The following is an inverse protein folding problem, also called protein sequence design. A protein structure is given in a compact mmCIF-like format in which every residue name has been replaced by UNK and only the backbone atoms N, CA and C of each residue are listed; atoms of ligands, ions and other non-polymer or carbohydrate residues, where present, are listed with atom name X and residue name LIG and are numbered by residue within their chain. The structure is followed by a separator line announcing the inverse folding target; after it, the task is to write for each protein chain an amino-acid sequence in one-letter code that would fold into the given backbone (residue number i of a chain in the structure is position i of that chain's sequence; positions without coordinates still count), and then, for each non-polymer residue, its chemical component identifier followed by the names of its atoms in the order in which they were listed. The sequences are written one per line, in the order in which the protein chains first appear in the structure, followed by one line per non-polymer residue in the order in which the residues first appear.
data_IF_574386866827
#
_entry.id   IF_574386866827
#
_cell.length_a   1.000
_cell.length_b   1.000
_cell.length_c   1.000
_cell.angle_alpha   90.00
_cell.angle_beta   90.00
_cell.angle_gamma   90.00
#
_symmetry.space_group_name_H-M   'P 1'
#
loop_
_entity.id
_entity.type
_entity.pdbx_description
1 polymer ?
#
# COMPACT_ATOMS: atom_id res chain seq x y z
N UNK A 1 -4.43 -3.89 24.49
CA UNK A 1 -4.13 -2.25 22.92
C UNK A 1 -3.26 -2.10 24.08
N UNK A 2 -3.66 -0.93 25.49
CA UNK A 2 -2.51 0.06 26.16
C UNK A 2 -1.32 -0.56 26.77
N UNK A 3 -1.75 -2.06 27.43
CA UNK A 3 -0.14 -2.63 28.13
C UNK A 3 0.79 -2.97 27.07
N UNK A 4 -0.03 -3.38 25.66
CA UNK A 4 0.97 -3.94 24.47
C UNK A 4 1.85 -2.73 24.04
N UNK A 5 0.78 -1.59 23.85
CA UNK A 5 1.24 0.11 23.12
C UNK A 5 2.39 0.30 24.04
N UNK A 6 2.36 0.30 25.16
CA UNK A 6 3.09 0.61 26.25
C UNK A 6 4.60 0.52 25.84
N UNK A 7 4.52 -1.44 25.49
CA UNK A 7 5.79 -2.14 25.52
C UNK A 7 6.33 -2.13 24.11
N UNK A 8 5.77 -0.61 23.38
CA UNK A 8 6.14 -0.56 21.79
C UNK A 8 5.90 -2.07 20.71
N UNK A 9 5.18 -2.14 21.32
CA UNK A 9 4.48 -3.91 20.48
C UNK A 9 3.29 -3.38 19.26
N UNK A 10 3.43 -3.29 17.72
CA UNK A 10 2.13 -3.62 16.87
C UNK A 10 1.27 -4.19 17.20
N UNK A 11 0.26 -3.48 17.36
CA UNK A 11 -1.16 -4.54 17.44
C UNK A 11 -1.79 -4.46 16.35
N UNK A 12 -2.31 -5.83 15.54
CA UNK A 12 -3.19 -6.08 14.60
C UNK A 12 -4.30 -6.53 15.44
N UNK A 13 -5.62 -5.97 14.43
CA UNK A 13 -6.87 -5.94 14.85
C UNK A 13 -7.61 -6.69 13.75
N UNK A 14 -8.08 -7.55 13.30
CA UNK A 14 -8.68 -8.29 12.52
C UNK A 14 -10.51 -7.84 12.36
N UNK A 15 -10.58 -7.87 11.35
CA UNK A 15 -11.70 -8.06 10.43
C UNK A 15 -12.62 -6.52 10.85
N UNK A 16 -11.77 -5.70 10.69
CA UNK A 16 -12.16 -4.37 10.59
C UNK A 16 -13.00 -3.84 9.16
N UNK A 17 -13.01 -4.06 8.60
CA UNK A 17 -13.45 -4.17 7.37
C UNK A 17 -14.70 -4.68 7.03
N UNK A 18 -15.65 -5.51 7.88
CA UNK A 18 -17.22 -5.53 8.22
C UNK A 18 -17.50 -4.38 8.87
N UNK A 19 -16.94 -3.60 9.40
CA UNK A 19 -17.57 -2.43 9.83
C UNK A 19 -17.82 -1.30 8.62
N UNK A 20 -17.45 -1.32 7.81
CA UNK A 20 -17.38 -0.06 6.77
C UNK A 20 -18.47 -0.60 5.93
N UNK A 21 -19.44 0.66 5.89
CA UNK A 21 -20.56 0.50 4.70
C UNK A 21 -20.72 0.89 3.75
N UNK A 22 -19.24 1.83 2.85
CA UNK A 22 -19.12 2.08 1.53
C UNK A 22 -18.69 1.18 1.37
N UNK A 23 -18.71 0.94 -0.58
CA UNK A 23 -17.78 0.55 -1.34
C UNK A 23 -16.31 1.01 -1.41
N UNK A 24 -15.26 0.56 -0.48
CA UNK A 24 -13.77 0.24 -0.82
C UNK A 24 -13.17 0.11 -1.61
N UNK A 25 -13.72 -0.50 -2.97
CA UNK A 25 -13.12 -1.24 -3.93
C UNK A 25 -13.14 0.22 -5.36
N UNK A 26 -12.27 -0.44 -6.37
CA UNK A 26 -12.25 0.40 -7.83
C UNK A 26 -13.28 1.45 -7.94
N UNK A 27 -14.68 0.48 -8.00
CA UNK A 27 -15.89 0.87 -8.80
C UNK A 27 -16.30 2.43 -7.58
N UNK A 28 -15.94 2.25 -6.34
CA UNK A 28 -16.67 3.48 -5.51
C UNK A 28 -16.10 4.84 -5.67
N UNK A 29 -14.54 4.73 -6.38
CA UNK A 29 -13.89 5.63 -6.37
C UNK A 29 -14.08 6.10 -8.26
N UNK A 30 -13.93 5.14 -8.76
CA UNK A 30 -13.97 5.34 -10.68
C UNK A 30 -15.46 6.38 -10.79
N UNK A 31 -16.48 6.63 -10.03
CA UNK A 31 -17.92 7.00 -10.61
C UNK A 31 -17.10 8.57 -10.44
N UNK A 32 -16.69 9.06 -9.44
CA UNK A 32 -16.06 10.41 -9.13
C UNK A 32 -14.72 10.89 -9.64
N UNK A 33 -13.77 9.65 -8.98
CA UNK A 33 -12.65 10.29 -9.66
C UNK A 33 -11.61 9.72 -10.98
N UNK A 34 -12.64 8.99 -11.18
CA UNK A 34 -11.94 8.32 -12.55
C UNK A 34 -10.55 8.82 -13.55
N UNK A 35 -11.19 10.34 -13.57
CA UNK A 35 -10.88 11.22 -14.72
C UNK A 35 -9.75 11.97 -14.13
N UNK A 36 -9.30 11.98 -13.07
CA UNK A 36 -8.34 12.41 -11.88
C UNK A 36 -7.02 11.96 -12.38
N UNK A 37 -6.01 13.55 -13.12
CA UNK A 37 -4.65 12.98 -13.15
C UNK A 37 -4.32 12.46 -11.96
N UNK A 38 -3.59 11.50 -11.50
CA UNK A 38 -2.66 11.22 -10.22
C UNK A 38 -1.42 10.71 -10.79
N UNK A 39 -0.39 11.37 -9.39
CA UNK A 39 1.13 10.99 -9.16
C UNK A 39 1.47 9.39 -9.05
N UNK A 40 1.50 8.12 -10.13
CA UNK A 40 2.04 7.41 -10.09
C UNK A 40 3.57 7.28 -9.83
N UNK A 41 4.17 5.71 -9.02
CA UNK A 41 5.66 5.60 -9.18
C UNK A 41 5.22 4.00 -9.92
N UNK A 42 6.47 3.83 -10.42
CA UNK A 42 6.67 2.47 -11.57
C UNK A 42 7.62 1.96 -10.40
N UNK A 43 6.84 1.04 -9.65
CA UNK A 43 7.74 0.18 -8.89
C UNK A 43 9.41 -0.70 -8.96
N UNK A 44 9.50 -0.35 -9.78
CA UNK A 44 10.66 -1.10 -10.92
C UNK A 44 11.58 -0.60 -10.51
N UNK A 45 12.00 0.92 -10.88
CA UNK A 45 12.68 1.81 -11.30
C UNK A 45 12.65 3.09 -10.33
N UNK A 46 11.23 3.22 -9.31
CA UNK A 46 11.31 4.30 -8.59
C UNK A 46 10.82 5.70 -9.69
N UNK A 47 10.25 5.46 -11.20
CA UNK A 47 10.28 6.49 -12.02
C UNK A 47 8.64 7.15 -11.64
N UNK A 48 8.28 8.60 -11.37
CA UNK A 48 7.10 8.99 -11.84
C UNK A 48 6.46 9.31 -12.42
N UNK A 49 5.09 8.53 -12.38
CA UNK A 49 4.25 8.44 -13.94
C UNK A 49 3.12 9.43 -13.36
N UNK A 50 2.98 10.39 -14.45
CA UNK A 50 1.50 11.84 -13.87
C UNK A 50 0.85 11.82 -14.74
N UNK A 51 0.73 11.12 -16.20
CA UNK A 51 -0.22 11.12 -17.25
C UNK A 51 -1.27 10.23 -17.71
N UNK A 52 -1.10 9.57 -15.94
CA UNK A 52 -2.41 8.41 -16.66
C UNK A 52 -3.30 9.00 -15.29
N UNK A 53 -5.15 8.76 -15.29
CA UNK A 53 -5.69 8.91 -14.65
C UNK A 53 -5.89 7.99 -13.50
N UNK A 54 -6.49 8.04 -12.76
CA UNK A 54 -7.09 7.46 -11.64
C UNK A 54 -7.81 5.82 -12.13
N UNK A 55 -8.83 6.12 -13.00
CA UNK A 55 -9.47 5.50 -13.98
C UNK A 55 -7.67 4.17 -15.02
N UNK A 56 -6.74 4.61 -15.16
CA UNK A 56 -5.98 3.96 -15.68
C UNK A 56 -5.18 2.92 -14.56
N UNK A 57 -5.16 3.42 -13.83
CA UNK A 57 -4.78 2.48 -12.58
C UNK A 57 -5.46 1.86 -12.05
N UNK A 58 -6.89 1.90 -11.78
CA UNK A 58 -7.74 0.62 -11.22
C UNK A 58 -8.02 0.27 -12.40
N UNK A 59 -8.36 0.11 -13.84
CA UNK A 59 -8.24 -1.07 -14.62
C UNK A 59 -7.21 -1.90 -14.57
N UNK A 60 -5.86 -1.09 -14.44
CA UNK A 60 -5.30 -2.29 -14.40
C UNK A 60 -4.83 -3.09 -12.86
N UNK A 61 -5.64 -2.59 -12.19
CA UNK A 61 -5.55 -3.34 -10.67
C UNK A 61 -6.57 -4.42 -10.59
N UNK A 62 -7.63 -3.97 -12.26
CA UNK A 62 -8.30 -5.48 -12.00
C UNK A 62 -8.15 -5.97 -13.28
N UNK A 63 -7.54 -5.74 -14.01
CA UNK A 63 -7.41 -6.20 -14.89
C UNK A 63 -5.49 -6.04 -15.21
N UNK A 64 -4.68 -6.98 -15.04
CA UNK A 64 -3.42 -7.31 -15.70
C UNK A 64 -3.12 -6.80 -17.23
N UNK A 65 -4.13 -7.07 -18.19
CA UNK A 65 -3.54 -6.77 -18.87
C UNK A 65 -3.87 -5.40 -19.74
N UNK A 66 -4.32 -5.01 -19.05
CA UNK A 66 -4.89 -3.45 -19.39
C UNK A 66 -3.99 -2.63 -18.75
N UNK A 67 -2.85 -2.78 -17.49
CA UNK A 67 -1.62 -2.01 -17.28
C UNK A 67 -1.24 -1.15 -18.08
N UNK A 68 -0.92 -0.07 -18.01
CA UNK A 68 -0.31 1.28 -19.47
C UNK A 68 1.24 0.41 -18.96
N UNK A 69 1.57 1.31 -20.53
CA UNK A 69 2.96 1.00 -20.89
C UNK A 69 3.85 1.93 -20.94
N UNK A 70 4.90 1.55 -20.29
CA UNK A 70 6.42 2.44 -20.39
C UNK A 70 6.16 3.11 -21.78
N UNK A 71 6.40 4.37 -22.15
CA UNK A 71 6.72 5.13 -23.39
C UNK A 71 8.14 4.09 -23.65
N UNK A 72 8.91 4.24 -22.78
CA UNK A 72 10.53 3.87 -23.34
C UNK A 72 10.28 2.62 -23.88
N UNK A 73 10.36 1.68 -22.78
CA UNK A 73 10.57 0.59 -22.72
C UNK A 73 9.22 -0.90 -23.60
N UNK A 74 8.29 0.07 -23.20
CA UNK A 74 6.99 -0.30 -23.90
C UNK A 74 6.51 -1.76 -23.34
N UNK A 75 7.10 -2.02 -21.74
CA UNK A 75 6.71 -3.34 -20.50
C UNK A 75 5.54 -2.59 -20.12
N UNK A 76 4.54 -2.97 -19.97
CA UNK A 76 3.66 -3.07 -18.71
C UNK A 76 4.01 -2.48 -17.55
N UNK A 77 3.62 -1.45 -16.88
CA UNK A 77 3.64 -0.63 -15.65
C UNK A 77 3.74 -1.10 -14.08
N UNK A 78 4.33 -1.35 -13.26
CA UNK A 78 4.14 -1.66 -11.99
C UNK A 78 3.58 -0.64 -11.53
N UNK A 79 2.14 0.03 -11.10
CA UNK A 79 2.36 1.33 -10.32
C UNK A 79 1.77 0.99 -8.99
N UNK A 80 2.09 2.10 -8.54
CA UNK A 80 1.55 1.99 -6.68
C UNK A 80 1.07 3.85 -6.95
N UNK A 81 0.09 4.17 -6.52
CA UNK A 81 -0.10 5.06 -5.76
C UNK A 81 -0.13 5.44 -4.65
N UNK A 82 0.38 6.46 -4.03
CA UNK A 82 1.11 6.77 -2.71
C UNK A 82 -0.07 8.03 -2.30
N UNK A 83 -0.07 7.94 -0.83
CA UNK A 83 -0.70 9.58 -0.61
C UNK A 83 -1.70 9.98 -0.89
N UNK A 84 -2.58 9.26 -1.97
CA UNK A 84 -3.63 10.14 -2.25
C UNK A 84 -4.73 10.46 -1.24
N UNK A 85 -5.48 11.14 -1.63
CA UNK A 85 -5.05 12.57 -2.02
C UNK A 85 -4.43 13.38 -1.46
N UNK A 86 -3.29 14.04 -2.52
CA UNK A 86 -1.67 14.07 -1.97
C UNK A 86 -1.70 15.90 -1.37
N UNK A 87 -2.84 16.62 -1.84
CA UNK A 87 -3.05 18.30 -1.15
C UNK A 87 -4.07 18.80 -0.69
N UNK A 88 -5.08 17.39 -0.53
CA UNK A 88 -6.47 17.49 0.13
C UNK A 88 -6.45 16.89 1.23
N UNK A 89 -7.57 17.29 2.42
CA UNK A 89 -7.67 16.72 3.52
C UNK A 89 -8.60 16.03 2.67
N UNK A 90 -8.69 14.36 2.93
CA UNK A 90 -9.17 13.68 2.49
C UNK A 90 -10.72 13.50 3.32
N UNK A 91 -10.94 14.31 4.85
CA UNK A 91 -12.07 14.58 4.73
C UNK A 91 -13.07 15.69 4.31
N UNK A 92 -11.96 16.77 3.42
CA UNK A 92 -12.79 17.40 2.36
C UNK A 92 -13.30 17.11 1.11
N UNK A 93 -12.30 16.10 0.90
CA UNK A 93 -12.24 15.15 -0.49
C UNK A 93 -13.45 14.26 -1.39
N UNK A 94 -13.66 13.74 0.41
CA UNK A 94 -14.48 12.07 0.23
C UNK A 94 -14.90 12.39 2.00
N UNK A 95 -15.77 13.47 2.58
CA UNK A 95 -16.33 12.83 3.20
C UNK A 95 -17.21 11.89 4.39
N UNK A 96 -17.81 11.38 2.78
CA UNK A 96 -18.62 10.36 3.36
C UNK A 96 -18.08 8.91 3.64
N UNK A 97 -16.64 8.67 2.52
CA UNK A 97 -15.46 7.72 2.98
C UNK A 97 -14.95 7.81 3.99
N UNK A 98 -14.30 9.20 4.65
CA UNK A 98 -14.26 9.49 5.53
C UNK A 98 -14.56 9.03 7.16
N UNK A 99 -15.91 9.70 7.26
CA UNK A 99 -16.86 9.13 8.23
C UNK A 99 -17.05 7.62 8.24
N UNK A 100 -17.06 6.75 7.24
CA UNK A 100 -17.39 5.38 7.20
C UNK A 100 -16.15 4.75 7.55
N UNK A 101 -14.60 5.28 6.88
CA UNK A 101 -13.53 4.73 7.79
C UNK A 101 -13.13 5.17 9.54
N UNK A 102 -13.40 6.19 9.77
CA UNK A 102 -13.58 7.18 10.62
C UNK A 102 -14.33 5.79 11.95
N UNK A 103 -15.32 5.25 11.64
CA UNK A 103 -16.55 4.53 11.96
C UNK A 103 -16.21 2.66 12.66
N UNK A 104 -15.43 2.72 11.26
CA UNK A 104 -14.57 1.18 11.40
C UNK A 104 -12.87 1.13 11.72
N UNK A 105 -12.45 2.08 12.39
CA UNK A 105 -11.03 2.43 12.91
C UNK A 105 -11.02 1.90 14.34
N UNK A 106 -10.34 1.10 14.71
CA UNK A 106 -10.00 0.19 16.21
C UNK A 106 -9.78 1.48 16.97
N UNK A 107 -9.72 1.58 18.26
CA UNK A 107 -9.26 2.53 19.25
C UNK A 107 -9.06 4.11 19.41
N UNK A 108 -10.83 4.10 19.13
CA UNK A 108 -11.58 5.97 18.51
C UNK A 108 -10.89 6.78 19.58
N UNK A 109 -11.03 6.45 20.79
CA UNK A 109 -10.32 7.02 22.09
C UNK A 109 -8.26 8.20 21.58
N UNK A 110 -7.75 6.74 20.63
CA UNK A 110 -6.24 7.52 19.86
C UNK A 110 -6.46 7.73 18.78
N UNK A 111 -7.54 6.72 17.80
CA UNK A 111 -7.39 6.85 16.31
C UNK A 111 -8.11 8.10 16.13
N UNK A 112 -9.04 8.22 16.56
CA UNK A 112 -9.93 9.92 15.67
C UNK A 112 -9.33 11.14 16.31
N UNK A 113 -10.02 11.93 15.10
CA UNK A 113 -8.92 13.02 15.20
C UNK A 113 -9.70 14.03 16.54
N UNK A 114 -11.12 13.21 17.15
CA UNK A 114 -11.63 14.00 18.50
C UNK A 114 -10.71 13.23 19.08
N UNK A 115 -10.71 12.39 19.45
CA UNK A 115 -10.21 11.04 20.54
C UNK A 115 -9.69 12.02 21.76
N UNK A 116 -10.16 11.42 22.74
CA UNK A 116 -9.44 12.00 24.10
C UNK A 116 -7.59 12.17 24.45
N UNK A 117 -7.39 11.00 23.36
CA UNK A 117 -5.91 10.09 24.52
C UNK A 117 -5.20 10.68 22.81
N UNK A 118 -5.79 11.45 21.84
CA UNK A 118 -5.33 11.55 20.02
C UNK A 118 -4.17 12.90 20.65
N UNK A 119 -3.20 13.04 20.86
CA UNK A 119 -2.69 14.54 20.96
C UNK A 119 -2.52 15.76 19.95
N UNK A 120 -2.74 14.77 18.77
CA UNK A 120 -3.51 15.72 17.69
C UNK A 120 -3.93 16.84 17.62
N UNK A 121 -5.15 16.13 18.40
CA UNK A 121 -6.32 17.26 18.07
C UNK A 121 -6.09 18.77 19.30
N UNK A 122 -5.00 18.19 20.21
CA UNK A 122 -4.25 19.80 20.89
C UNK A 122 -3.30 20.27 20.67
N UNK A 123 -2.86 20.06 19.38
CA UNK A 123 -1.69 20.59 18.76
C UNK A 123 -2.45 22.24 18.37
N UNK A 124 -1.45 23.51 19.11
CA UNK A 124 -2.08 24.93 17.97
C UNK A 124 -1.98 24.92 16.65
N UNK A 125 -2.87 25.50 16.14
CA UNK A 125 -3.09 25.60 14.86
C UNK A 125 -1.63 26.43 13.69
N UNK A 126 -0.55 27.35 14.90
CA UNK A 126 0.57 27.72 14.44
C UNK A 126 1.55 26.98 14.19
N UNK A 127 1.34 25.40 14.74
CA UNK A 127 2.29 24.31 14.51
C UNK A 127 1.72 23.70 13.02
N UNK A 128 2.21 23.54 12.20
CA UNK A 128 2.34 22.49 11.35
C UNK A 128 2.04 20.78 11.86
N UNK A 129 0.53 20.80 11.67
CA UNK A 129 0.26 19.59 12.03
C UNK A 129 1.37 18.62 11.21
N UNK A 130 1.10 17.30 11.96
CA UNK A 130 2.10 16.10 11.00
C UNK A 130 0.89 15.99 9.89
N UNK A 131 1.34 15.60 9.04
CA UNK A 131 -0.03 15.39 8.09
C UNK A 131 -0.30 14.10 8.74
N UNK A 132 -1.81 14.34 8.90
CA UNK A 132 -2.16 13.30 10.47
C UNK A 132 -3.24 12.46 9.29
N UNK A 133 -3.38 12.26 7.79
CA UNK A 133 -4.13 11.67 7.05
C UNK A 133 -5.48 11.71 7.58
N UNK A 134 -6.85 10.94 6.70
CA UNK A 134 -5.87 9.63 6.35
C UNK A 134 -5.25 9.89 5.08
N UNK A 135 -4.54 8.91 4.41
CA UNK A 135 -4.38 8.76 3.39
C UNK A 135 -4.17 7.52 2.61
N UNK A 136 -4.88 7.15 1.46
CA UNK A 136 -4.70 5.96 0.52
C UNK A 136 -3.51 5.60 0.08
N UNK A 137 -2.95 4.17 0.21
CA UNK A 137 -1.48 3.23 -0.42
C UNK A 137 -2.94 2.65 -1.32
N UNK A 138 -2.46 2.73 -2.72
CA UNK A 138 -3.05 1.25 -3.92
C UNK A 138 -1.78 0.80 -4.54
N UNK A 139 -1.79 0.03 -4.54
CA UNK A 139 -0.59 -0.96 -5.17
C UNK A 139 -1.52 -2.12 -5.95
N UNK A 140 -0.39 -2.69 -7.50
CA UNK A 140 -0.81 -3.78 -7.56
C UNK A 140 -0.50 -4.73 -7.08
N UNK A 141 -0.79 -5.89 -6.87
CA UNK A 141 -0.30 -7.27 -6.20
C UNK A 141 0.94 -8.05 -6.30
N UNK A 142 1.77 -8.27 -5.56
CA UNK A 142 3.02 -8.81 -5.90
C UNK A 142 3.03 -10.56 -6.95
N UNK A 143 1.69 -11.14 -6.63
CA UNK A 143 1.93 -12.61 -7.67
C UNK A 143 1.30 -12.04 -9.08
N UNK A 144 -0.02 -11.46 -9.30
CA UNK A 144 -0.28 -11.15 -10.59
C UNK A 144 -0.09 -9.74 -11.21
N UNK A 145 1.03 -9.34 -10.44
CA UNK A 145 1.84 -7.68 -11.13
C UNK A 145 2.79 -8.49 -11.63
N UNK A 146 3.97 -9.23 -11.67
CA UNK A 146 4.72 -9.82 -12.46
C UNK A 146 4.80 -11.13 -13.21
N UNK A 147 2.98 -11.15 -13.43
CA UNK A 147 3.02 -12.30 -14.45
C UNK A 147 3.40 -11.82 -15.82
N UNK A 148 3.74 -12.37 -16.75
CA UNK A 148 4.25 -11.80 -17.87
C UNK A 148 5.39 -10.77 -18.18
N UNK A 149 6.09 -10.57 -16.90
CA UNK A 149 7.88 -10.05 -16.85
C UNK A 149 8.52 -11.00 -16.87
N UNK A 150 9.48 -10.24 -17.39
CA UNK A 150 11.03 -10.79 -17.53
C UNK A 150 11.58 -11.25 -15.98
N UNK A 151 11.77 -12.66 -15.50
CA UNK A 151 12.20 -13.49 -14.28
C UNK A 151 13.49 -12.76 -13.69
N UNK A 152 14.47 -12.16 -14.73
CA UNK A 152 15.42 -11.12 -14.01
C UNK A 152 14.91 -9.83 -13.32
N UNK A 153 13.54 -9.34 -13.62
CA UNK A 153 13.02 -8.24 -13.36
C UNK A 153 13.30 -7.94 -11.38
N UNK A 154 14.42 -7.28 -11.06
CA UNK A 154 14.27 -7.20 -9.52
C UNK A 154 13.13 -6.67 -8.54
N UNK A 155 12.71 -8.09 -8.35
CA UNK A 155 11.81 -7.55 -7.36
C UNK A 155 11.84 -6.68 -5.79
N UNK A 156 11.14 -5.26 -6.31
CA UNK A 156 11.08 -4.19 -5.22
C UNK A 156 9.86 -4.44 -4.06
N UNK A 157 9.65 -3.93 -2.93
CA UNK A 157 8.99 -3.97 -2.38
C UNK A 157 7.89 -2.74 -2.40
N UNK A 158 6.79 -2.88 -2.13
CA UNK A 158 5.65 -1.69 -2.44
C UNK A 158 5.99 -0.42 -2.25
N UNK A 159 6.10 -0.63 -0.40
CA UNK A 159 6.80 0.86 0.10
C UNK A 159 7.94 0.05 1.29
N UNK A 160 9.09 0.62 0.86
CA UNK A 160 10.29 0.04 1.02
C UNK A 160 10.14 1.00 2.68
N UNK A 161 11.81 0.13 3.35
CA UNK A 161 11.63 0.71 4.43
C UNK A 161 11.87 1.80 4.75
N UNK A 162 11.13 2.60 6.33
CA UNK A 162 10.93 3.82 6.47
C UNK A 162 10.88 3.92 8.34
N UNK A 163 10.87 4.87 8.23
CA UNK A 163 9.63 4.91 9.49
C UNK A 163 9.19 6.39 9.58
N UNK A 164 7.82 6.08 10.03
CA UNK A 164 7.12 7.20 10.49
C UNK A 164 7.13 8.31 11.85
N UNK A 165 6.88 9.49 11.77
CA UNK A 165 7.42 10.19 12.83
C UNK A 165 5.92 10.59 14.14
N UNK A 166 4.97 9.82 13.69
CA UNK A 166 3.61 9.67 14.16
C UNK A 166 3.69 8.10 14.26
N UNK A 167 2.39 8.17 15.28
CA UNK A 167 1.78 6.40 15.75
C UNK A 167 0.40 6.68 14.09
N UNK A 168 0.40 5.55 13.55
CA UNK A 168 -0.46 5.26 12.45
C UNK A 168 -1.15 3.81 12.57
N UNK A 169 -2.40 4.02 12.06
CA UNK A 169 -3.11 2.76 12.03
C UNK A 169 -3.07 2.49 10.39
N UNK A 170 -2.90 1.30 10.31
CA UNK A 170 -3.46 0.98 8.30
C UNK A 170 -4.13 -0.18 8.73
N UNK A 171 -5.14 0.17 7.51
CA UNK A 171 -6.29 -0.53 7.62
C UNK A 171 -6.54 -0.92 5.94
N UNK A 172 -6.23 -2.85 5.78
CA UNK A 172 -6.28 -2.41 4.67
C UNK A 172 -7.79 -2.85 3.82
N UNK A 173 -8.47 -2.13 3.24
CA UNK A 173 -9.68 -2.05 3.11
C UNK A 173 -10.84 -2.72 1.86
N UNK A 174 -9.87 -2.87 0.78
CA UNK A 174 -9.76 -3.80 -0.64
C UNK A 174 -8.67 -4.79 -0.98
N UNK A 175 -8.99 -6.04 -0.96
CA UNK A 175 -8.02 -6.39 -1.98
C UNK A 175 -8.57 -7.10 -3.40
N UNK A 176 -7.91 -6.62 -4.43
CA UNK A 176 -8.21 -7.34 -5.56
C UNK A 176 -7.94 -9.19 -5.73
N UNK A 177 -9.13 -9.64 -5.57
CA UNK A 177 -9.12 -11.00 -6.25
C UNK A 177 -8.83 -11.47 -7.60
N UNK A 178 -7.66 -11.89 -8.29
CA UNK A 178 -7.86 -12.84 -9.66
C UNK A 178 -7.84 -14.07 -9.46
N UNK A 179 -9.17 -14.30 -9.78
CA UNK A 179 -9.34 -15.46 -10.14
C UNK A 179 -8.55 -16.24 -11.24
N UNK A 180 -7.87 -16.65 -11.18
CA UNK A 180 -7.31 -17.98 -12.17
C UNK A 180 -8.16 -18.55 -12.38
N UNK A 181 -8.52 -18.61 -13.74
CA UNK A 181 -9.63 -19.35 -14.53
C UNK A 181 -11.34 -18.41 -14.67
N UNK A 182 -11.20 -16.84 -15.65
CA UNK A 182 -12.31 -16.78 -16.33
C UNK A 182 -12.17 -16.11 -17.95
N UNK A 183 -10.89 -15.37 -17.75
CA UNK A 183 -10.33 -15.60 -19.65
C UNK A 183 -9.36 -16.29 -19.86
N UNK A 184 -9.74 -16.59 -20.78
CA UNK A 184 -9.71 -18.22 -22.05
C UNK A 184 -7.99 -17.16 -22.79
N UNK A 185 -6.51 -17.26 -21.97
CA UNK A 185 -5.25 -17.29 -22.33
C UNK A 185 -4.98 -19.10 -22.04
N UNK A 186 -5.39 -20.04 -23.06
CA UNK A 186 -4.64 -21.04 -23.41
C UNK A 186 -3.18 -20.08 -23.87
N UNK A 187 -2.07 -20.90 -23.29
CA UNK A 187 -0.74 -20.87 -23.73
C UNK A 187 0.26 -19.61 -22.83
N UNK A 188 0.55 -20.21 -21.43
CA UNK A 188 2.08 -19.75 -21.48
C UNK A 188 2.65 -20.81 -20.10
N UNK A 189 3.39 -21.31 -20.31
CA UNK A 189 4.19 -22.51 -19.75
C UNK A 189 4.54 -22.09 -18.38
N UNK A 190 4.44 -22.87 -17.25
CA UNK A 190 4.88 -22.98 -15.93
C UNK A 190 6.45 -22.59 -15.66
N UNK A 191 7.15 -21.63 -15.70
CA UNK A 191 8.90 -21.78 -15.62
C UNK A 191 8.40 -21.92 -14.26
N UNK A 192 9.38 -23.65 -13.57
CA UNK A 192 9.78 -23.88 -12.56
C UNK A 192 10.71 -23.34 -11.98
N UNK A 193 11.11 -22.27 -12.13
CA UNK A 193 12.33 -20.98 -11.51
C UNK A 193 11.70 -20.29 -10.91
N UNK A 194 11.32 -20.34 -9.64
CA UNK A 194 11.40 -19.31 -8.63
C UNK A 194 11.49 -20.37 -6.97
N UNK A 195 12.42 -20.91 -7.18
CA UNK A 195 13.26 -21.20 -5.87
C UNK A 195 14.07 -20.10 -4.93
N UNK A 196 13.16 -19.17 -4.53
CA UNK A 196 14.12 -18.26 -3.72
C UNK A 196 12.90 -17.41 -2.65
N UNK A 197 13.30 -18.36 -1.34
CA UNK A 197 12.74 -17.75 -0.03
C UNK A 197 11.27 -18.61 -0.24
N UNK A 198 11.63 -20.05 0.62
CA UNK A 198 10.77 -20.76 0.87
C UNK A 198 9.24 -20.36 1.25
N UNK A 199 8.79 -20.32 0.12
CA UNK A 199 7.30 -20.53 0.29
C UNK A 199 6.64 -22.28 0.92
N UNK A 200 7.43 -22.88 1.19
CA UNK A 200 6.55 -23.48 2.59
C UNK A 200 5.98 -23.12 3.60
N UNK A 201 6.24 -22.12 4.37
CA UNK A 201 6.23 -21.19 5.73
C UNK A 201 4.73 -20.66 5.23
N UNK A 202 4.42 -20.28 4.12
CA UNK A 202 2.90 -19.15 4.06
C UNK A 202 1.92 -20.11 3.20
N UNK A 203 1.93 -21.56 2.97
CA UNK A 203 1.31 -22.21 2.67
C UNK A 203 -0.10 -22.16 1.73
N UNK A 204 -1.26 -22.47 2.10
CA UNK A 204 -2.55 -21.83 1.75
C UNK A 204 -2.83 -20.31 1.41
N UNK A 205 -2.10 -19.57 2.10
CA UNK A 205 -1.97 -17.82 2.61
C UNK A 205 -2.31 -17.01 1.28
N UNK A 206 -2.56 -17.71 0.20
CA UNK A 206 -1.93 -17.19 -1.27
C UNK A 206 -2.95 -16.01 -1.72
N UNK A 207 -4.34 -16.42 -1.64
CA UNK A 207 -5.30 -15.98 -2.03
C UNK A 207 -6.50 -14.78 -1.44
N UNK A 208 -6.31 -14.69 -0.38
CA UNK A 208 -6.92 -13.92 0.95
C UNK A 208 -6.16 -12.68 1.35
N UNK A 209 -4.43 -12.92 1.48
CA UNK A 209 -3.76 -11.73 1.88
C UNK A 209 -3.49 -10.64 1.30
N UNK A 210 -3.26 -9.46 1.56
CA UNK A 210 -3.75 -8.28 0.51
C UNK A 210 -1.63 -8.11 1.11
N UNK A 211 -0.96 -7.97 2.19
CA UNK A 211 0.00 -7.73 1.94
C UNK A 211 0.74 -8.12 2.90
N UNK A 212 2.05 -8.40 2.60
CA UNK A 212 3.28 -8.84 3.85
C UNK A 212 4.06 -7.46 4.40
N UNK A 213 3.62 -7.53 6.32
CA UNK A 213 4.27 -6.34 6.42
C UNK A 213 5.80 -6.98 7.45
N UNK A 214 6.94 -6.31 6.96
CA UNK A 214 8.16 -6.52 8.52
C UNK A 214 8.03 -5.09 9.52
N UNK A 215 7.86 -5.75 10.62
CA UNK A 215 7.71 -4.48 11.31
C UNK A 215 8.84 -4.66 12.61
N UNK A 216 10.15 -3.35 12.32
CA UNK A 216 11.15 -3.94 13.43
C UNK A 216 10.95 -2.45 14.55
N UNK A 217 11.58 -2.72 15.88
CA UNK A 217 11.52 -2.10 16.73
C UNK A 217 12.19 -1.09 16.76
N UNK A 218 11.67 0.04 17.27
CA UNK A 218 12.41 1.73 16.89
C UNK A 218 13.44 1.44 17.42
N UNK A 219 14.02 0.74 18.73
CA UNK A 219 15.56 0.38 19.19
C UNK A 219 16.40 -0.02 18.12
N UNK A 220 16.10 -0.96 17.12
CA UNK A 220 16.81 -1.24 16.73
C UNK A 220 17.40 -0.79 15.21
N UNK A 221 16.98 0.63 15.13
CA UNK A 221 16.93 1.66 13.66
C UNK A 221 18.39 1.63 13.50
N UNK A 222 19.59 1.90 14.94
CA UNK A 222 20.97 2.43 14.42
C UNK A 222 21.24 0.92 13.60
N UNK A 223 21.40 -0.74 14.23
CA UNK A 223 21.71 -1.57 13.84
C UNK A 223 21.21 -1.87 12.77
N UNK A 224 19.96 -1.40 11.97
CA UNK A 224 19.37 -1.89 10.69
C UNK A 224 19.82 -0.69 9.75
N UNK A 225 20.44 0.72 10.18
CA UNK A 225 20.94 1.57 9.15
C UNK A 225 22.34 0.98 8.82
N UNK A 226 23.30 0.76 9.92
CA UNK A 226 24.56 0.64 10.06
C UNK A 226 24.69 -1.12 9.08
N UNK A 227 23.76 -2.00 9.01
CA UNK A 227 23.96 -2.93 8.53
C UNK A 227 23.36 -2.29 6.71
N UNK A 228 22.49 -1.92 6.56
CA UNK A 228 22.42 -1.15 5.74
C UNK A 228 23.40 -0.62 5.17
N UNK A 229 24.52 0.27 5.48
CA UNK A 229 25.31 1.10 4.77
C UNK A 229 26.54 -0.24 4.85
N UNK A 230 27.01 -1.23 5.84
CA UNK A 230 27.62 -2.03 5.50
C UNK A 230 27.18 -3.20 3.93
N UNK A 231 26.29 -3.13 3.72
CA UNK A 231 25.83 -3.45 2.10
C UNK A 231 25.58 -2.80 0.99
N UNK A 232 25.43 -1.30 1.33
CA UNK A 232 25.34 -0.38 0.27
C UNK A 232 27.23 -0.50 0.10
N UNK A 233 28.14 -0.31 0.28
CA UNK A 233 29.48 -0.64 0.77
C UNK A 233 29.72 -1.75 0.36
N UNK A 234 29.54 -3.12 0.05
CA UNK A 234 29.55 -4.02 -0.39
C UNK A 234 29.00 -4.17 -1.69
N UNK A 235 28.32 -3.23 -2.15
CA UNK A 235 27.47 -3.38 -3.38
C UNK A 235 27.93 -2.49 -4.72
N UNK A 236 29.25 -1.29 -3.85
CA UNK A 236 29.40 -0.09 -4.63
C UNK A 236 28.44 0.64 -5.05
N UNK A 237 27.89 0.87 -4.44
CA UNK A 237 25.82 1.83 -4.65
C UNK A 237 26.26 3.21 -3.55
N UNK A 238 26.98 3.40 -3.03
CA UNK A 238 27.35 4.99 -1.97
C UNK A 238 27.14 6.20 -3.05
#
# INVERSE_FOLDING_TARGET
FRERWRRREPVVVERRNDHLKLKWGPHGFLQRFGAEKVQMTDCRDGKSVHWLTLAHFFAGYSHPWTRALCPDTFRRMMLKLKDWPPDQDFCAKMPEYFEDLMQALPFPQYTHRDGILNLAKYFPSQFVPPDLGPKMYNAFGRHAAWQGMDPNTKKGGHTNLHCDVADAVNMMVDVGVHTRGEEGDSDEEESPASESLQDDELGELSSQHGAIWDIWRWEDSDAILQLLHAVARERDVE
#
